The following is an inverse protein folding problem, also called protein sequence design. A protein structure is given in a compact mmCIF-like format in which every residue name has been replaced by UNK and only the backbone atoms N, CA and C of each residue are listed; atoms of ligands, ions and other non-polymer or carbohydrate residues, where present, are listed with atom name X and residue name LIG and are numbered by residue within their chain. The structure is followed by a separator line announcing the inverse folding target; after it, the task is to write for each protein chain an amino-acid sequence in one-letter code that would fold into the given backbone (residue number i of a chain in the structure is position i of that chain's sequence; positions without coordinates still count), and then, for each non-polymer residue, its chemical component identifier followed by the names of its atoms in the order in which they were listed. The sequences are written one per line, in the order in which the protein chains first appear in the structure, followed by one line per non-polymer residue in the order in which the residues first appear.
data_IF_697164265779
#
_entry.id   IF_697164265779
#
_cell.length_a   1.000
_cell.length_b   1.000
_cell.length_c   1.000
_cell.angle_alpha   90.00
_cell.angle_beta   90.00
_cell.angle_gamma   90.00
#
_symmetry.space_group_name_H-M   'P 1'
#
loop_
_entity.id
_entity.type
_entity.pdbx_description
1 polymer ?
#
# COMPACT_ATOMS: atom_id res chain seq x y z
N UNK A 1 7.44 -8.30 -19.36
CA UNK A 1 6.45 -8.15 -17.90
C UNK A 1 7.08 -6.90 -17.76
N UNK A 2 6.55 -6.19 -16.69
CA UNK A 2 6.49 -4.52 -16.47
C UNK A 2 6.84 -4.51 -15.12
N UNK A 3 8.16 -3.61 -15.08
CA UNK A 3 8.79 -3.48 -13.80
C UNK A 3 7.57 -2.93 -13.22
N UNK A 4 8.03 -3.20 -11.45
CA UNK A 4 6.96 -2.57 -11.02
C UNK A 4 8.16 -2.20 -9.23
N UNK A 5 7.59 -1.12 -8.41
CA UNK A 5 8.10 -1.52 -7.51
C UNK A 5 6.80 -0.71 -6.28
N UNK A 6 7.32 -2.07 -5.26
CA UNK A 6 6.34 -1.56 -3.99
C UNK A 6 7.74 -1.23 -3.19
N UNK A 7 7.19 -1.71 -1.84
CA UNK A 7 7.56 -1.79 -0.33
C UNK A 7 8.68 -2.35 0.06
N UNK A 8 8.87 -3.65 -0.59
CA UNK A 8 9.47 -5.33 -0.05
C UNK A 8 10.96 -4.64 -0.67
N UNK A 9 10.59 -5.18 -2.61
CA UNK A 9 11.17 -4.49 -3.82
C UNK A 9 12.32 -3.20 -3.01
N UNK A 10 11.57 -2.21 -2.98
CA UNK A 10 11.77 -0.91 -2.54
C UNK A 10 13.41 -1.36 -1.40
N UNK A 11 12.73 -2.22 -0.56
CA UNK A 11 13.71 -2.72 0.35
C UNK A 11 15.20 -3.17 0.16
N UNK A 12 15.26 -3.92 -0.52
CA UNK A 12 15.78 -4.84 -0.99
C UNK A 12 16.84 -3.89 -2.04
N UNK A 13 16.50 -2.99 -3.18
CA UNK A 13 17.41 -2.34 -3.90
C UNK A 13 17.96 -1.43 -2.82
N UNK A 14 16.91 -0.50 -1.89
CA UNK A 14 17.90 0.46 -0.81
C UNK A 14 18.84 0.16 0.08
N UNK A 15 18.68 -1.89 0.22
CA UNK A 15 20.10 -2.07 1.22
C UNK A 15 20.75 -2.42 0.28
N UNK A 16 20.95 -2.68 -0.76
CA UNK A 16 22.14 -3.47 -1.79
C UNK A 16 22.40 -2.52 -2.32
N UNK A 17 21.77 -1.14 -3.35
CA UNK A 17 22.66 -0.74 -4.65
C UNK A 17 22.37 1.08 -4.01
N UNK A 18 21.55 0.93 -2.38
CA UNK A 18 21.89 2.73 -2.49
C UNK A 18 21.77 2.53 -1.21
N UNK A 19 23.32 1.98 -0.23
CA UNK A 19 23.96 1.76 0.64
C UNK A 19 24.15 3.05 1.47
N UNK A 20 23.65 3.78 2.63
CA UNK A 20 24.24 5.31 3.08
C UNK A 20 23.81 6.39 2.10
N UNK A 21 22.91 5.88 1.57
CA UNK A 21 22.39 7.10 0.23
C UNK A 21 21.15 7.58 0.96
N UNK A 22 21.17 9.04 0.83
CA UNK A 22 19.70 9.71 1.29
C UNK A 22 19.23 10.00 0.49
N UNK A 23 17.48 9.98 0.32
CA UNK A 23 16.94 10.98 -0.65
C UNK A 23 17.16 10.60 -1.76
N UNK A 24 16.51 8.71 -1.98
CA UNK A 24 17.12 8.48 -3.10
C UNK A 24 14.76 8.44 -4.11
N UNK A 25 15.26 9.03 -5.17
CA UNK A 25 13.49 8.39 -5.71
C UNK A 25 13.30 7.51 -6.43
N UNK A 26 11.75 7.41 -6.71
CA UNK A 26 11.53 5.99 -6.96
C UNK A 26 11.48 5.69 -8.09
N UNK A 27 11.95 6.80 -9.13
CA UNK A 27 12.25 6.42 -10.63
C UNK A 27 13.52 5.85 -10.68
N UNK A 28 14.33 6.01 -9.77
CA UNK A 28 16.14 5.53 -9.70
C UNK A 28 16.39 3.98 -9.26
N UNK A 29 14.96 3.79 -8.16
CA UNK A 29 14.49 2.60 -7.80
C UNK A 29 14.02 1.65 -8.94
N UNK A 30 12.89 2.15 -10.03
CA UNK A 30 12.15 1.34 -10.93
C UNK A 30 13.39 1.34 -12.29
N UNK A 31 14.56 2.14 -12.62
CA UNK A 31 15.09 2.22 -13.57
C UNK A 31 16.04 0.96 -13.73
N UNK A 32 16.24 0.82 -12.16
CA UNK A 32 17.37 -0.64 -11.43
C UNK A 32 16.73 -1.64 -12.13
N UNK A 33 15.65 -1.60 -10.85
CA UNK A 33 14.57 -3.20 -11.10
C UNK A 33 14.06 -3.29 -12.95
N UNK A 34 14.27 -2.40 -13.55
CA UNK A 34 14.04 -2.74 -14.99
C UNK A 34 14.85 -3.15 -15.67
N UNK A 35 16.22 -2.71 -15.07
CA UNK A 35 17.71 -3.62 -15.99
C UNK A 35 17.81 -4.80 -15.00
N UNK A 36 17.19 -4.93 -14.19
CA UNK A 36 17.97 -6.40 -13.56
C UNK A 36 17.07 -7.35 -13.17
N UNK A 37 15.85 -6.89 -13.63
CA UNK A 37 14.55 -7.95 -13.73
C UNK A 37 14.86 -9.40 -14.99
N UNK A 38 14.15 -10.43 -13.82
CA UNK A 38 14.52 -11.82 -14.97
C UNK A 38 13.33 -11.07 -15.78
N UNK A 39 13.84 -11.45 -17.26
CA UNK A 39 12.23 -11.25 -18.15
C UNK A 39 11.72 -12.83 -18.34
N UNK A 40 12.54 -13.96 -18.26
CA UNK A 40 12.20 -14.91 -18.73
C UNK A 40 11.58 -15.28 -17.36
N UNK A 41 11.97 -15.42 -16.22
CA UNK A 41 10.95 -15.63 -14.80
C UNK A 41 10.64 -14.76 -14.28
N UNK A 42 9.81 -13.61 -14.47
CA UNK A 42 9.58 -12.31 -13.99
C UNK A 42 8.54 -12.47 -12.51
N UNK A 43 7.55 -13.87 -12.34
CA UNK A 43 6.38 -13.41 -11.57
C UNK A 43 7.73 -14.61 -10.66
N UNK A 44 8.45 -15.23 -11.10
CA UNK A 44 9.43 -16.17 -9.58
C UNK A 44 10.33 -14.99 -9.59
N UNK A 45 10.85 -14.28 -9.92
CA UNK A 45 12.31 -13.04 -9.61
C UNK A 45 11.21 -12.10 -8.90
N UNK A 46 9.88 -11.55 -8.88
CA UNK A 46 9.36 -10.46 -8.23
C UNK A 46 9.07 -10.95 -6.85
N UNK A 47 8.16 -12.51 -6.60
CA UNK A 47 8.17 -13.19 -5.73
C UNK A 47 9.40 -13.25 -4.42
N UNK A 48 10.44 -14.04 -5.37
CA UNK A 48 11.40 -14.07 -4.34
C UNK A 48 12.22 -12.49 -3.54
N UNK A 49 12.29 -11.28 -4.24
CA UNK A 49 12.42 -10.07 -3.76
C UNK A 49 11.50 -9.77 -3.18
N UNK A 50 9.81 -9.87 -3.39
CA UNK A 50 8.99 -9.79 -2.08
C UNK A 50 9.24 -10.45 -0.67
N UNK A 51 9.82 -11.80 -0.73
CA UNK A 51 9.78 -12.49 0.25
C UNK A 51 11.12 -11.81 0.97
N UNK A 52 11.85 -12.20 0.28
CA UNK A 52 13.80 -10.99 0.94
C UNK A 52 13.32 -9.62 1.23
N UNK A 53 12.55 -9.06 0.83
CA UNK A 53 12.61 -7.92 1.12
C UNK A 53 11.82 -7.65 2.52
N UNK A 54 10.66 -8.73 2.48
CA UNK A 54 10.12 -8.81 4.17
C UNK A 54 11.10 -9.17 5.19
N UNK A 55 12.15 -10.31 4.88
CA UNK A 55 12.98 -10.36 5.73
C UNK A 55 14.20 -9.73 6.17
N UNK A 56 14.69 -8.61 5.14
CA UNK A 56 15.40 -7.32 5.44
C UNK A 56 14.46 -7.02 6.35
N UNK A 57 13.63 -6.33 6.16
CA UNK A 57 13.18 -5.61 7.41
C UNK A 57 12.65 -6.07 8.40
N UNK A 58 12.61 -7.79 8.51
CA UNK A 58 12.62 -8.42 9.97
C UNK A 58 13.95 -8.45 10.28
N UNK A 59 14.86 -8.37 9.86
CA UNK A 59 16.38 -7.63 9.98
C UNK A 59 16.88 -6.39 10.30
N UNK A 60 15.75 -5.81 10.87
CA UNK A 60 16.21 -4.33 10.65
C UNK A 60 16.71 -3.45 9.65
N UNK A 61 16.88 -4.00 8.86
CA UNK A 61 17.84 -3.28 7.63
C UNK A 61 16.80 -2.79 6.62
N UNK A 62 15.33 -2.58 6.85
CA UNK A 62 14.68 -1.50 6.36
C UNK A 62 14.53 -0.19 6.74
N UNK A 63 15.86 0.43 5.75
CA UNK A 63 15.66 2.18 6.34
C UNK A 63 14.72 2.68 5.63
N UNK A 64 13.49 2.46 5.52
CA UNK A 64 12.69 3.32 4.57
C UNK A 64 12.75 4.93 4.58
N UNK A 65 13.36 5.63 5.96
CA UNK A 65 13.39 6.79 5.96
C UNK A 65 14.84 7.69 4.69
N UNK A 66 15.13 6.93 3.72
CA UNK A 66 15.97 7.40 2.43
C UNK A 66 14.89 7.47 1.16
N UNK A 67 13.60 7.38 1.38
CA UNK A 67 12.84 7.67 -0.04
C UNK A 67 12.38 9.39 0.59
N UNK A 68 12.43 9.76 -0.08
CA UNK A 68 12.53 11.00 -0.48
C UNK A 68 10.29 10.91 0.08
N UNK A 69 9.31 10.58 -0.58
CA UNK A 69 8.13 10.49 -0.35
C UNK A 69 7.72 9.56 1.20
N UNK A 70 8.67 9.62 1.88
CA UNK A 70 8.13 8.77 3.12
C UNK A 70 7.18 9.21 3.83
N UNK A 71 6.20 9.21 3.43
CA UNK A 71 4.89 9.24 4.64
C UNK A 71 4.24 8.70 5.24
N UNK A 72 4.76 8.57 6.55
CA UNK A 72 4.84 7.13 7.53
C UNK A 72 3.42 7.23 7.37
N UNK A 73 2.94 6.17 6.98
CA UNK A 73 1.21 5.79 7.09
C UNK A 73 0.45 5.55 8.33
N UNK A 74 -0.70 6.29 8.67
CA UNK A 74 -0.82 6.94 9.94
C UNK A 74 -1.95 5.69 9.92
N UNK A 75 -1.36 5.05 11.79
CA UNK A 75 -2.30 4.13 12.54
C UNK A 75 -3.74 3.84 11.41
N UNK A 76 -3.74 2.14 11.45
CA UNK A 76 -5.21 1.93 11.16
C UNK A 76 -6.26 2.24 11.74
N UNK A 77 -6.14 2.26 12.86
CA UNK A 77 -7.03 2.40 14.53
C UNK A 77 -7.26 4.07 14.30
N UNK A 78 -8.49 4.38 14.79
CA UNK A 78 -8.91 5.51 14.07
C UNK A 78 -8.90 6.07 13.17
N UNK A 79 -8.39 5.29 11.80
CA UNK A 79 -8.63 6.75 10.28
C UNK A 79 -9.29 6.35 9.46
N UNK A 80 -9.47 7.11 8.58
CA UNK A 80 -10.45 6.72 7.51
C UNK A 80 -10.83 5.54 6.47
N UNK A 81 -9.55 5.34 6.40
CA UNK A 81 -8.97 3.62 5.84
C UNK A 81 -9.90 2.51 6.74
N UNK A 82 -9.98 2.57 8.04
CA UNK A 82 -10.87 1.68 8.72
C UNK A 82 -12.13 2.03 8.35
N UNK A 83 -12.77 3.00 8.35
CA UNK A 83 -13.91 3.30 8.19
C UNK A 83 -14.40 2.76 6.95
N UNK A 84 -13.81 3.09 6.03
CA UNK A 84 -13.77 2.29 4.59
C UNK A 84 -13.97 1.09 4.68
N UNK A 85 -13.02 0.42 5.16
CA UNK A 85 -13.13 -1.12 5.38
C UNK A 85 -14.48 -1.71 6.32
N UNK A 86 -14.77 -1.13 7.44
CA UNK A 86 -15.95 -1.10 8.23
C UNK A 86 -17.28 -0.91 7.27
N UNK A 87 -17.53 -0.49 6.37
CA UNK A 87 -18.63 -0.04 5.73
C UNK A 87 -18.68 -1.77 4.22
N UNK A 88 -18.06 -1.06 3.68
CA UNK A 88 -17.60 -2.32 2.72
C UNK A 88 -17.50 -3.70 3.17
N UNK A 89 -17.10 -4.46 4.66
CA UNK A 89 -17.42 -5.53 5.41
C UNK A 89 -18.81 -5.67 5.85
N UNK A 90 -19.41 -4.59 5.91
CA UNK A 90 -20.84 -4.83 6.68
C UNK A 90 -21.94 -5.09 4.75
N UNK A 91 -21.37 -4.36 4.10
CA UNK A 91 -22.21 -4.46 2.67
C UNK A 91 -21.89 -5.92 2.41
N UNK A 92 -20.82 -6.38 2.34
CA UNK A 92 -20.73 -7.52 2.21
C UNK A 92 -20.86 -9.41 2.52
N UNK A 93 -21.46 -8.73 3.78
CA UNK A 93 -22.04 -9.48 4.46
C UNK A 93 -23.73 -9.35 4.77
N UNK A 94 -23.79 -8.80 3.41
CA UNK A 94 -24.96 -8.27 3.18
C UNK A 94 -26.11 -7.47 3.76
N UNK A 95 -25.29 -6.45 4.73
CA UNK A 95 -26.40 -5.37 5.38
C UNK A 95 -26.70 -3.87 4.39
N UNK A 96 -27.61 -3.53 4.37
CA UNK A 96 -27.87 -2.83 4.01
C UNK A 96 -27.89 -1.33 4.13
N UNK A 97 -27.04 -0.46 2.77
CA UNK A 97 -26.68 0.63 2.68
C UNK A 97 -27.46 1.41 3.61
N UNK A 98 -28.30 1.67 3.89
CA UNK A 98 -29.31 2.94 4.61
C UNK A 98 -29.05 2.22 6.51
N UNK A 99 -28.92 0.92 6.74
CA UNK A 99 -28.68 0.77 8.03
C UNK A 99 -27.27 0.88 8.42
N UNK A 100 -26.36 0.72 7.25
CA UNK A 100 -24.95 0.93 7.76
C UNK A 100 -24.79 2.79 8.14
N UNK A 101 -25.09 3.12 7.07
CA UNK A 101 -25.54 4.49 7.43
C UNK A 101 -26.37 5.40 8.40
N UNK A 102 -27.44 4.32 9.11
CA UNK A 102 -28.13 4.87 10.48
C UNK A 102 -27.39 4.77 11.47
N UNK A 103 -26.29 3.41 11.37
CA UNK A 103 -25.24 3.25 12.39
C UNK A 103 -24.35 4.12 12.51
N UNK A 104 -23.43 3.80 11.80
CA UNK A 104 -22.05 5.26 11.88
C UNK A 104 -22.16 5.89 11.71
N UNK A 105 -23.16 6.59 11.41
CA UNK A 105 -22.93 8.40 10.62
C UNK A 105 -23.04 9.43 12.16
N UNK A 106 -22.92 8.64 12.64
CA UNK A 106 -22.42 9.37 14.40
C UNK A 106 -20.53 9.58 14.74
N UNK A 107 -19.88 8.83 13.77
CA UNK A 107 -18.71 9.30 13.22
C UNK A 107 -18.42 9.69 12.49
N UNK A 108 -17.37 10.96 12.57
CA UNK A 108 -17.37 12.15 11.83
C UNK A 108 -16.45 11.66 10.56
N UNK A 109 -16.10 10.84 10.32
CA UNK A 109 -15.13 9.65 9.64
C UNK A 109 -16.04 9.21 8.64
N UNK A 110 -17.26 9.10 8.89
CA UNK A 110 -18.34 8.41 8.05
C UNK A 110 -18.42 8.82 6.57
N UNK A 111 -19.21 10.49 6.78
CA UNK A 111 -19.32 10.78 5.92
C UNK A 111 -18.44 10.92 4.65
N UNK A 112 -17.47 11.25 4.78
CA UNK A 112 -15.71 10.82 4.30
C UNK A 112 -15.37 9.28 3.28
N UNK A 113 -15.75 8.86 4.46
CA UNK A 113 -15.36 7.09 4.37
C UNK A 113 -16.19 6.98 2.69
N UNK A 114 -17.73 7.40 3.07
CA UNK A 114 -19.05 6.92 1.81
C UNK A 114 -18.53 7.72 0.61
N UNK A 115 -18.23 8.85 1.09
CA UNK A 115 -18.08 9.33 -0.49
C UNK A 115 -16.95 9.15 -0.93
N UNK A 116 -15.94 8.76 -0.68
CA UNK A 116 -14.85 8.52 -1.16
C UNK A 116 -14.84 6.72 -1.57
N UNK A 117 -15.45 6.00 -1.54
CA UNK A 117 -16.03 4.40 -1.27
C UNK A 117 -16.89 4.47 -2.55
N UNK A 118 -17.45 5.73 -3.26
CA UNK A 118 -18.98 5.64 -4.00
C UNK A 118 -18.07 6.64 -4.93
N UNK A 119 -17.03 7.51 -5.31
CA UNK A 119 -16.02 7.82 -5.73
C UNK A 119 -15.22 6.35 -6.47
N UNK A 120 -14.80 5.79 -5.68
CA UNK A 120 -13.99 4.54 -5.76
C UNK A 120 -15.24 3.81 -6.94
N UNK A 121 -15.90 3.45 -6.68
CA UNK A 121 -16.96 2.81 -7.24
C UNK A 121 -17.15 1.27 -6.46
N UNK A 122 -16.76 1.36 -5.29
CA UNK A 122 -16.85 0.32 -4.43
C UNK A 122 -18.54 0.54 -4.00
N UNK A 123 -18.63 1.29 -3.67
CA UNK A 123 -20.41 1.04 -3.13
C UNK A 123 -21.28 2.17 -3.91
N UNK A 124 -22.39 1.83 -4.34
CA UNK A 124 -23.50 2.65 -5.05
C UNK A 124 -24.02 3.99 -4.31
N UNK A 125 -24.08 4.62 -5.79
CA UNK A 125 -24.43 6.41 -5.32
C UNK A 125 -26.09 5.94 -5.17
N UNK A 126 -26.27 6.25 -3.98
CA UNK A 126 -28.17 7.17 -3.93
C UNK A 126 -28.51 7.66 -5.05
#
# INVERSE_FOLDING_TARGET
PTAFVETNIRTVYFNHFFAGQERVADRDVLALVTQTMDKEQPRQWFWALMDYGAELKAAGKGQLGTSRHYTRQSRFAGSLRQMRGEIVRRMAQGQPLSVITQELRGDPRFAAALSGLQKDGLVPRA
#
